data_IF_212830853745
#
_entry.id   IF_212830853745
#
_cell.length_a   1.000
_cell.length_b   1.000
_cell.length_c   1.000
_cell.angle_alpha   90.00
_cell.angle_beta   90.00
_cell.angle_gamma   90.00
#
_symmetry.space_group_name_H-M   'P 1'
#
loop_
_entity.id
_entity.type
_entity.pdbx_description
1 polymer ?
#
# COMPACT_ATOMS: atom_id res chain seq x y z
N UNK A 1 -53.39 -28.78 10.41
CA UNK A 1 -53.47 -27.57 9.49
C UNK A 1 -52.68 -26.19 10.36
N UNK A 2 -52.51 -26.08 11.47
CA UNK A 2 -51.30 -24.82 12.21
C UNK A 2 -50.13 -25.29 12.36
N UNK A 3 -49.88 -26.35 12.36
CA UNK A 3 -48.24 -26.86 12.26
C UNK A 3 -47.74 -26.55 11.02
N UNK A 4 -48.70 -26.77 9.67
CA UNK A 4 -47.91 -26.84 8.46
C UNK A 4 -47.77 -25.61 7.83
N UNK A 5 -48.95 -24.19 8.30
CA UNK A 5 -48.60 -23.11 8.10
C UNK A 5 -47.24 -22.43 8.69
N UNK A 6 -47.54 -22.92 10.09
CA UNK A 6 -45.66 -22.69 10.51
C UNK A 6 -44.70 -23.27 9.90
N UNK A 7 -44.71 -24.50 9.51
CA UNK A 7 -43.52 -25.33 8.65
C UNK A 7 -43.45 -24.12 6.97
N UNK A 8 -44.48 -23.90 6.33
CA UNK A 8 -44.85 -23.00 5.35
C UNK A 8 -43.79 -21.40 5.34
N UNK A 9 -44.17 -20.97 6.96
CA UNK A 9 -43.66 -19.04 7.24
C UNK A 9 -42.46 -19.46 7.38
N UNK A 10 -41.93 -20.51 8.24
CA UNK A 10 -40.49 -20.81 8.37
C UNK A 10 -39.72 -21.05 7.42
N UNK A 11 -40.25 -21.72 6.02
CA UNK A 11 -39.47 -21.96 5.02
C UNK A 11 -39.21 -20.86 4.11
N UNK A 12 -40.33 -19.99 4.37
CA UNK A 12 -40.49 -18.71 3.30
C UNK A 12 -39.65 -17.91 3.72
N UNK A 13 -39.46 -17.42 5.28
CA UNK A 13 -38.24 -16.81 6.12
C UNK A 13 -36.99 -17.10 5.68
N UNK A 14 -36.62 -18.85 5.48
CA UNK A 14 -35.20 -19.38 5.07
C UNK A 14 -34.98 -18.89 3.52
N UNK A 15 -35.70 -18.75 2.30
CA UNK A 15 -35.66 -18.49 1.07
C UNK A 15 -35.08 -16.82 0.93
N UNK A 16 -35.78 -16.11 2.02
CA UNK A 16 -35.84 -14.63 2.35
C UNK A 16 -33.74 -14.25 2.13
N UNK A 17 -33.18 -15.12 2.88
CA UNK A 17 -31.53 -14.81 3.60
C UNK A 17 -30.63 -14.93 2.25
N UNK A 18 -30.92 -15.43 0.76
CA UNK A 18 -30.02 -15.75 -0.10
C UNK A 18 -30.29 -14.65 -1.37
N UNK A 19 -30.64 -13.29 -1.00
CA UNK A 19 -30.71 -12.21 -1.57
C UNK A 19 -29.42 -11.46 -1.78
N UNK A 20 -28.84 -11.13 -1.04
CA UNK A 20 -27.52 -10.06 -0.95
C UNK A 20 -26.45 -10.36 -1.45
N UNK A 21 -26.08 -11.34 -1.97
CA UNK A 21 -24.79 -11.74 -3.16
C UNK A 21 -24.85 -11.64 -4.50
N UNK A 22 -25.05 -10.57 -4.87
CA UNK A 22 -25.22 -9.97 -6.13
C UNK A 22 -24.03 -9.40 -6.32
N UNK A 23 -23.19 -9.88 -7.47
CA UNK A 23 -21.72 -9.25 -7.57
C UNK A 23 -22.11 -8.22 -8.77
N UNK A 24 -21.91 -7.67 -8.81
CA UNK A 24 -21.43 -5.98 -9.71
C UNK A 24 -20.18 -5.89 -10.24
N UNK A 25 -20.43 -5.35 -11.37
CA UNK A 25 -19.33 -5.04 -12.10
C UNK A 25 -18.84 -3.18 -11.56
N UNK A 26 -17.71 -2.81 -10.92
CA UNK A 26 -17.56 -1.69 -10.68
C UNK A 26 -16.13 -1.27 -11.36
N UNK A 27 -16.35 -0.07 -11.95
CA UNK A 27 -15.60 1.27 -12.50
C UNK A 27 -15.15 1.76 -11.88
N UNK A 28 -14.17 2.73 -12.38
CA UNK A 28 -13.94 3.94 -11.68
C UNK A 28 -12.22 4.05 -12.00
N UNK A 29 -11.71 5.20 -11.75
CA UNK A 29 -10.24 6.07 -11.77
C UNK A 29 -9.43 6.39 -10.11
N UNK A 30 -8.67 6.14 -10.29
CA UNK A 30 -7.82 6.27 -9.23
C UNK A 30 -6.74 7.15 -9.50
N UNK A 31 -6.89 8.46 -8.79
CA UNK A 31 -6.07 10.41 -8.63
C UNK A 31 -5.84 10.44 -7.51
N UNK A 32 -4.44 10.64 -7.56
CA UNK A 32 -3.82 11.73 -6.44
C UNK A 32 -4.63 12.97 -5.83
N UNK A 33 -4.27 12.94 -4.85
CA UNK A 33 -5.56 13.83 -4.07
C UNK A 33 -4.95 15.32 -4.51
N UNK A 34 -2.94 15.51 -4.18
CA UNK A 34 -2.42 16.55 -4.04
C UNK A 34 -2.55 17.20 -5.70
N UNK A 35 -2.25 16.23 -6.90
CA UNK A 35 -2.15 16.89 -7.84
C UNK A 35 -3.10 16.77 -8.95
N UNK A 36 -4.12 15.85 -8.77
CA UNK A 36 -5.33 15.34 -9.73
C UNK A 36 -5.12 14.67 -10.32
N UNK A 37 -3.82 14.03 -11.00
CA UNK A 37 -2.75 12.85 -11.63
C UNK A 37 -3.99 11.62 -11.58
N UNK A 38 -3.67 11.09 -12.66
CA UNK A 38 -4.37 9.47 -12.89
C UNK A 38 -2.70 8.48 -11.61
N UNK A 39 -3.47 7.88 -11.06
CA UNK A 39 -2.42 7.07 -10.59
C UNK A 39 -2.29 5.23 -10.94
N UNK A 40 -1.57 5.25 -12.11
CA UNK A 40 -1.19 3.71 -12.53
C UNK A 40 -0.82 2.96 -11.79
N UNK A 41 -1.33 1.62 -12.15
CA UNK A 41 -0.77 0.69 -11.50
C UNK A 41 -1.29 0.30 -9.82
N UNK A 42 -2.03 0.90 -9.78
CA UNK A 42 -2.74 0.83 -8.68
C UNK A 42 -3.35 -0.43 -8.00
N UNK A 43 -3.06 -1.24 -7.08
CA UNK A 43 -3.47 -2.44 -6.88
C UNK A 43 -5.16 -2.20 -5.76
N UNK A 44 -5.74 -2.94 -6.29
CA UNK A 44 -6.96 -2.80 -5.21
C UNK A 44 -7.94 -4.42 -5.27
N UNK A 45 -8.20 -4.52 -4.46
CA UNK A 45 -8.76 -5.78 -3.78
C UNK A 45 -9.40 -5.71 -2.80
N UNK A 46 -10.33 -6.54 -2.87
CA UNK A 46 -11.89 -6.54 -2.02
C UNK A 46 -11.32 -6.89 -0.57
N UNK A 47 -11.52 -6.37 0.37
CA UNK A 47 -11.36 -6.58 2.12
C UNK A 47 -12.10 -8.28 2.32
N UNK A 48 -11.15 -8.94 3.02
CA UNK A 48 -12.11 -10.48 3.43
C UNK A 48 -11.83 -11.08 2.17
N UNK A 49 -11.22 -11.32 0.83
CA UNK A 49 -11.26 -12.01 -0.24
C UNK A 49 -9.57 -12.16 -0.89
N UNK A 50 -9.60 -12.94 -1.48
CA UNK A 50 -8.48 -12.82 -2.77
C UNK A 50 -8.54 -12.42 -4.15
N UNK A 51 -9.70 -11.37 -4.55
CA UNK A 51 -10.38 -11.06 -5.52
C UNK A 51 -9.30 -9.57 -5.58
N UNK A 52 -9.07 -9.60 -6.90
CA UNK A 52 -8.20 -8.13 -6.90
C UNK A 52 -8.41 -7.96 -8.25
N UNK A 53 -7.76 -6.50 -8.51
CA UNK A 53 -7.79 -6.14 -9.73
C UNK A 53 -6.58 -4.96 -9.75
N UNK A 54 -5.90 -4.14 -11.02
CA UNK A 54 -4.67 -2.97 -11.10
C UNK A 54 -5.50 -2.31 -11.86
N UNK A 55 -5.19 -0.77 -11.52
CA UNK A 55 -5.73 0.26 -12.28
C UNK A 55 -4.54 -0.15 -13.60
N UNK A 56 -5.02 0.28 -14.70
CA UNK A 56 -4.36 0.71 -15.98
C UNK A 56 -3.37 1.92 -15.54
N UNK A 57 -2.58 2.21 -17.12
CA UNK A 57 -1.41 3.26 -17.28
C UNK A 57 -2.41 4.66 -17.17
N UNK A 58 -3.83 4.68 -17.18
CA UNK A 58 -4.87 5.95 -17.30
C UNK A 58 -5.21 5.99 -15.90
N UNK A 59 -4.81 4.96 -15.14
CA UNK A 59 -5.02 5.00 -13.97
C UNK A 59 -7.14 4.40 -13.83
N UNK A 60 -7.63 3.74 -15.07
CA UNK A 60 -8.76 3.33 -15.26
C UNK A 60 -9.09 1.93 -13.94
N UNK A 61 -9.50 1.20 -13.70
CA UNK A 61 -10.15 0.03 -13.32
C UNK A 61 -11.48 -0.35 -13.92
N UNK A 62 -11.55 -1.90 -13.50
CA UNK A 62 -12.90 -2.61 -13.48
C UNK A 62 -12.84 -3.89 -13.39
N UNK A 63 -13.24 -4.13 -12.20
CA UNK A 63 -13.59 -5.59 -11.55
C UNK A 63 -15.13 -6.24 -11.01
N UNK A 64 -15.24 -7.12 -10.56
CA UNK A 64 -16.49 -7.55 -10.22
C UNK A 64 -16.32 -8.20 -8.65
N UNK A 65 -17.27 -7.64 -7.89
CA UNK A 65 -17.27 -7.50 -6.44
C UNK A 65 -18.60 -7.54 -5.89
N UNK A 66 -18.60 -8.16 -4.51
CA UNK A 66 -19.95 -8.02 -3.72
C UNK A 66 -20.27 -7.09 -3.60
N UNK A 67 -21.83 -6.58 -4.04
CA UNK A 67 -22.33 -5.49 -3.38
C UNK A 67 -22.18 -4.47 -2.68
N UNK A 68 -22.35 -5.28 -1.66
CA UNK A 68 -21.86 -5.04 -0.05
C UNK A 68 -19.79 -5.28 -0.14
N UNK A 69 -19.43 -4.86 -0.50
CA UNK A 69 -17.84 -5.57 -0.43
C UNK A 69 -17.39 -4.23 -0.09
N UNK A 70 -16.45 -4.37 0.23
CA UNK A 70 -15.09 -3.01 0.62
C UNK A 70 -14.22 -2.94 -0.55
N UNK A 71 -13.85 -2.51 -1.10
CA UNK A 71 -12.73 -2.23 -2.04
C UNK A 71 -11.09 -1.54 -0.73
N UNK A 72 -10.13 -2.17 -1.23
CA UNK A 72 -8.87 -1.46 -0.64
C UNK A 72 -8.50 -0.93 -1.31
N UNK A 73 -7.57 0.17 -2.00
CA UNK A 73 -6.95 0.80 -2.74
C UNK A 73 -5.89 0.99 -2.12
N UNK A 74 -4.34 0.48 -3.08
CA UNK A 74 -2.93 0.30 -2.52
C UNK A 74 -2.20 1.13 -3.62
N UNK A 75 -1.19 1.76 -3.50
CA UNK A 75 -0.35 2.03 -4.38
C UNK A 75 0.52 2.41 -3.55
N UNK A 76 2.00 2.00 -4.41
CA UNK A 76 3.35 3.23 -3.53
C UNK A 76 3.63 4.43 -3.43
N UNK A 77 3.90 4.56 -2.33
CA UNK A 77 3.97 5.65 -1.57
C UNK A 77 2.44 6.85 -1.53
N UNK A 78 1.68 5.63 -1.27
CA UNK A 78 0.06 6.84 -1.03
C UNK A 78 -0.37 5.62 0.14
N UNK A 79 -1.42 6.48 1.05
CA UNK A 79 -1.64 6.06 2.04
C UNK A 79 -2.84 5.11 1.69
N UNK A 80 -2.93 3.55 2.07
CA UNK A 80 -4.32 2.99 1.49
C UNK A 80 -5.56 3.47 1.99
N UNK A 81 -6.55 3.45 0.99
CA UNK A 81 -7.83 4.12 0.83
C UNK A 81 -9.41 2.62 1.35
N UNK A 82 -9.92 2.66 1.83
CA UNK A 82 -11.10 2.10 2.19
C UNK A 82 -12.57 2.67 1.39
N UNK A 83 -12.72 1.73 0.43
CA UNK A 83 -14.32 2.14 -0.20
C UNK A 83 -15.39 1.14 0.11
N UNK A 84 -16.46 1.62 0.58
CA UNK A 84 -17.85 1.25 0.73
C UNK A 84 -18.39 0.67 -0.66
N UNK A 85 -18.41 -0.28 -1.63
CA UNK A 85 -19.45 -0.70 -2.57
C UNK A 85 -20.65 0.04 -2.53
N UNK A 86 -21.29 -0.20 -1.85
CA UNK A 86 -23.00 0.14 -1.40
C UNK A 86 -23.79 0.02 -2.79
N UNK A 87 -23.85 -1.00 -3.42
CA UNK A 87 -23.93 -1.06 -5.00
C UNK A 87 -23.67 -0.29 -5.77
N UNK A 88 -22.75 1.08 -5.85
CA UNK A 88 -22.49 1.60 -6.70
C UNK A 88 -21.67 0.94 -7.98
N UNK A 89 -21.66 1.47 -9.01
CA UNK A 89 -21.64 0.53 -10.44
C UNK A 89 -20.08 1.63 -10.80
N UNK A 90 -20.00 2.73 -10.08
CA UNK A 90 -18.78 3.89 -10.46
C UNK A 90 -17.60 4.31 -9.57
N UNK A 91 -16.91 4.11 -9.45
CA UNK A 91 -16.56 4.42 -7.93
C UNK A 91 -15.37 5.13 -8.09
N UNK A 92 -14.98 6.47 -8.13
CA UNK A 92 -13.95 7.17 -8.50
C UNK A 92 -13.29 7.49 -6.61
N UNK A 93 -11.88 7.25 -6.87
CA UNK A 93 -11.13 7.09 -6.04
C UNK A 93 -9.85 8.08 -5.43
N UNK A 94 -9.69 9.16 -4.67
CA UNK A 94 -8.52 10.44 -4.14
C UNK A 94 -7.51 9.07 -3.65
N UNK A 95 -6.03 9.29 -3.48
CA UNK A 95 -5.50 8.38 -2.91
C UNK A 95 -4.21 9.90 -1.88
N UNK A 96 -4.15 9.48 -0.80
CA UNK A 96 -3.54 10.84 -0.37
C UNK A 96 -2.00 9.80 -0.53
N UNK A 97 -0.66 10.98 -0.74
CA UNK A 97 0.56 10.60 -1.27
C UNK A 97 0.89 10.60 0.51
N UNK A 98 1.49 9.60 0.69
CA UNK A 98 2.85 9.61 1.44
C UNK A 98 4.17 10.21 1.75
N UNK A 99 3.97 11.40 2.71
CA UNK A 99 4.81 11.99 2.30
C UNK A 99 6.12 11.40 3.15
N UNK A 100 6.45 11.22 3.82
CA UNK A 100 7.17 10.22 4.30
C UNK A 100 8.30 9.01 4.05
N UNK A 101 7.07 8.76 2.69
CA UNK A 101 7.98 7.49 1.87
C UNK A 101 8.79 8.48 1.03
N UNK A 102 8.36 9.57 0.13
CA UNK A 102 8.62 10.45 -0.74
C UNK A 102 9.84 11.13 -0.28
N UNK A 103 9.65 11.27 1.49
CA UNK A 103 11.14 12.43 1.82
C UNK A 103 12.11 11.63 1.72
N UNK A 104 11.87 9.94 2.65
CA UNK A 104 12.92 9.22 2.52
C UNK A 104 13.21 8.83 1.02
N UNK A 105 12.68 9.00 0.07
CA UNK A 105 13.20 8.43 -1.34
C UNK A 105 14.05 9.32 -1.39
N UNK A 106 14.07 10.70 -1.30
CA UNK A 106 14.96 11.45 -1.96
C UNK A 106 16.01 12.03 -1.11
N UNK A 107 15.91 11.38 0.56
CA UNK A 107 17.02 11.61 1.11
C UNK A 107 18.20 10.88 0.27
N UNK A 108 17.73 9.40 0.02
CA UNK A 108 18.78 7.74 -0.26
C UNK A 108 19.52 8.74 -1.80
N UNK A 109 18.52 9.39 -2.90
CA UNK A 109 19.28 9.67 -3.77
C UNK A 109 19.87 10.77 -4.15
N UNK A 110 20.01 11.70 -3.44
CA UNK A 110 20.94 12.83 -3.02
C UNK A 110 22.31 12.55 -2.16
N UNK A 111 23.05 11.80 -1.54
CA UNK A 111 23.75 11.36 -0.95
C UNK A 111 24.33 12.31 0.75
N UNK A 112 23.09 12.93 1.31
CA UNK A 112 23.21 13.73 2.59
C UNK A 112 22.15 13.03 3.34
N UNK A 113 22.98 13.13 4.42
CA UNK A 113 22.19 12.60 5.82
C UNK A 113 21.59 11.44 6.03
N UNK A 114 22.07 10.62 6.56
CA UNK A 114 21.85 9.03 7.41
C UNK A 114 21.43 9.78 7.95
N UNK A 115 19.84 9.52 8.43
CA UNK A 115 19.33 8.88 9.67
C UNK A 115 19.60 7.31 9.93
N UNK A 116 20.99 6.96 10.46
CA UNK A 116 21.03 5.44 10.46
C UNK A 116 20.79 5.09 12.15
N UNK A 117 19.00 4.45 11.60
CA UNK A 117 18.19 3.70 12.81
C UNK A 117 17.77 2.73 11.76
N UNK A 118 18.41 1.57 12.16
CA UNK A 118 18.02 -0.14 11.38
C UNK A 118 18.90 -0.30 10.25
N UNK A 119 20.14 -0.55 10.38
CA UNK A 119 21.26 -1.46 9.89
C UNK A 119 21.35 -2.11 11.00
N UNK A 120 20.93 -3.77 10.85
CA UNK A 120 21.72 -4.70 11.35
C UNK A 120 22.24 -5.25 10.45
N UNK A 121 24.16 -4.57 11.07
CA UNK A 121 24.87 -5.30 10.28
C UNK A 121 25.99 -3.83 11.43
N UNK A 122 27.21 -4.62 11.50
CA UNK A 122 28.25 -3.77 12.13
C UNK A 122 28.87 -2.61 10.97
N UNK A 123 28.15 -1.29 11.11
CA UNK A 123 28.99 -0.18 10.23
C UNK A 123 29.83 0.06 11.10
N UNK A 124 30.99 0.41 10.92
CA UNK A 124 31.95 1.08 11.67
C UNK A 124 31.90 2.59 11.03
N UNK A 125 31.54 3.83 11.33
CA UNK A 125 32.20 4.84 10.78
C UNK A 125 33.06 5.45 11.47
N UNK A 126 33.71 5.72 10.29
CA UNK A 126 35.33 6.78 10.65
C UNK A 126 35.00 8.19 10.44
N UNK A 127 35.16 8.88 11.28
CA UNK A 127 35.05 9.91 11.20
C UNK A 127 36.20 11.10 10.25
N UNK A 128 35.40 11.89 9.37
CA UNK A 128 36.54 12.06 8.12
C UNK A 128 37.89 13.06 9.15
N UNK A 129 37.88 13.50 10.20
CA UNK A 129 39.00 14.18 11.07
C UNK A 129 39.97 13.41 11.68
N UNK A 130 39.68 12.27 11.69
CA UNK A 130 40.49 11.39 12.46
C UNK A 130 41.99 11.17 11.02
N UNK A 131 41.71 10.87 9.72
CA UNK A 131 42.33 10.97 9.18
C UNK A 131 43.29 12.14 8.49
N UNK A 132 42.46 13.25 8.55
CA UNK A 132 43.41 14.19 8.59
C UNK A 132 44.48 15.15 9.78
N UNK A 133 44.20 13.99 10.56
CA UNK A 133 45.43 14.91 11.90
C UNK A 133 46.81 13.76 12.11
N UNK A 134 46.46 12.71 11.35
CA UNK A 134 47.97 11.70 11.27
C UNK A 134 48.56 11.61 10.37
N UNK A 135 50.21 11.71 10.85
CA UNK A 135 51.06 12.48 10.14
C UNK A 135 51.56 11.07 9.04
N UNK A 136 50.74 10.64 8.62
CA UNK A 136 50.89 9.21 7.49
C UNK A 136 50.53 9.37 6.53
N UNK A 137 51.89 8.73 5.68
CA UNK A 137 51.81 9.19 3.96
C UNK A 137 51.11 8.63 3.09
N UNK A 138 50.38 7.67 3.55
CA UNK A 138 48.78 6.71 3.05
C UNK A 138 47.82 6.58 3.65
N UNK A 139 46.57 7.13 3.34
CA UNK A 139 45.04 6.82 3.78
C UNK A 139 44.71 5.34 4.60
N UNK A 140 45.80 4.41 4.03
CA UNK A 140 45.38 2.93 3.93
C UNK A 140 45.77 2.73 5.50
N UNK A 141 47.28 3.69 5.71
CA UNK A 141 48.03 3.11 7.05
C UNK A 141 47.24 3.64 8.07
N UNK A 142 46.49 4.66 8.15
CA UNK A 142 45.12 5.17 8.58
C UNK A 142 44.71 4.37 9.19
N UNK A 143 43.51 3.75 8.40
CA UNK A 143 42.89 2.73 8.97
C UNK A 143 43.16 0.89 9.17
N UNK A 144 44.89 0.82 9.33
CA UNK A 144 44.98 -0.01 10.25
C UNK A 144 45.40 0.08 11.81
N UNK A 145 44.54 -0.53 12.42
CA UNK A 145 44.36 -0.41 13.56
C UNK A 145 43.05 0.39 14.10
N UNK A 146 41.78 0.88 13.22
CA UNK A 146 40.73 1.47 13.29
C UNK A 146 39.30 0.19 13.22
N UNK A 147 39.84 -0.57 12.05
CA UNK A 147 38.83 -1.69 12.01
C UNK A 147 39.75 -3.00 12.39
N UNK A 148 38.50 -3.47 13.07
CA UNK A 148 38.81 -5.11 13.80
C UNK A 148 38.37 -6.01 12.55
N UNK A 149 39.66 -6.59 11.84
CA UNK A 149 39.84 -7.76 10.38
C UNK A 149 40.33 -7.15 9.12
N UNK A 150 41.58 -6.18 9.39
CA UNK A 150 41.84 -5.91 8.43
C UNK A 150 43.16 -6.41 8.33
#
# INVERSE_FOLDING_TARGET
>A
MRKMKLFFTALAVMMTSVAFAQNITVTGNVKDSSTGEFVPFASISVKGTMTGASTDADGQYSMTVPADGVLVFTSLGYHSAEIFVDGKTVIDVELDPDKEVLESAVAVGYGSARKVGTLVGSVTTVKSEAITNAPSASPLDQLQGQVAGL
#
